data_IF_061226759425
#
_entry.id   IF_061226759425
#
_cell.length_a   1.000
_cell.length_b   1.000
_cell.length_c   1.000
_cell.angle_alpha   90.00
_cell.angle_beta   90.00
_cell.angle_gamma   90.00
#
_symmetry.space_group_name_H-M   'P 1'
#
loop_
_entity.id
_entity.type
_entity.pdbx_description
1 polymer ?
#
# COMPACT_ATOMS: atom_id res chain seq x y z
N UNK A 1 -26.59 -37.58 -57.96
CA UNK A 1 -25.93 -37.41 -56.30
C UNK A 1 -27.78 -36.59 -55.86
N UNK A 2 -28.61 -36.99 -55.91
CA UNK A 2 -29.86 -36.43 -55.26
C UNK A 2 -30.77 -37.78 -54.40
N UNK A 3 -30.08 -39.06 -54.59
CA UNK A 3 -30.51 -40.22 -53.65
C UNK A 3 -29.90 -40.22 -52.27
N UNK A 4 -28.74 -39.48 -52.13
CA UNK A 4 -28.32 -40.00 -51.03
C UNK A 4 -28.13 -38.71 -49.87
N UNK A 5 -29.31 -38.09 -50.10
CA UNK A 5 -29.71 -36.72 -49.14
C UNK A 5 -30.97 -36.95 -48.84
N UNK A 6 -31.59 -37.84 -49.13
CA UNK A 6 -33.12 -38.33 -48.73
C UNK A 6 -33.23 -39.40 -47.52
N UNK A 7 -32.11 -40.33 -47.60
CA UNK A 7 -31.66 -40.99 -46.45
C UNK A 7 -31.10 -40.64 -45.35
N UNK A 8 -30.19 -39.60 -45.52
CA UNK A 8 -29.79 -38.85 -44.35
C UNK A 8 -30.66 -38.27 -43.33
N UNK A 9 -31.69 -37.57 -44.38
CA UNK A 9 -32.82 -36.93 -43.49
C UNK A 9 -33.72 -37.62 -42.65
N UNK A 10 -33.76 -39.18 -43.83
CA UNK A 10 -34.98 -39.95 -42.84
C UNK A 10 -34.39 -40.63 -41.08
N UNK A 11 -33.11 -40.54 -41.35
CA UNK A 11 -32.19 -41.34 -40.29
C UNK A 11 -32.14 -40.46 -39.08
N UNK A 12 -32.16 -39.00 -39.29
CA UNK A 12 -32.30 -38.04 -38.66
C UNK A 12 -33.62 -37.77 -38.09
N UNK A 13 -34.49 -37.84 -38.66
CA UNK A 13 -35.89 -38.04 -38.14
C UNK A 13 -36.23 -39.07 -37.60
N UNK A 14 -36.05 -40.79 -37.62
CA UNK A 14 -35.94 -41.25 -36.88
C UNK A 14 -34.73 -41.21 -35.41
N UNK A 15 -33.93 -40.76 -35.47
CA UNK A 15 -33.14 -40.41 -33.84
C UNK A 15 -34.12 -39.59 -33.05
N UNK A 16 -34.86 -38.55 -33.64
CA UNK A 16 -35.55 -37.19 -33.21
C UNK A 16 -36.82 -38.49 -32.63
N UNK A 17 -37.47 -38.80 -33.27
CA UNK A 17 -38.43 -39.65 -32.84
C UNK A 17 -38.25 -41.05 -31.80
N UNK A 18 -36.65 -41.44 -31.74
CA UNK A 18 -36.78 -41.93 -30.63
C UNK A 18 -35.87 -41.46 -29.54
N UNK A 19 -35.90 -40.57 -28.83
CA UNK A 19 -35.55 -39.25 -28.00
C UNK A 19 -36.71 -38.76 -27.66
N UNK A 20 -37.80 -38.52 -28.58
CA UNK A 20 -39.50 -38.51 -27.81
C UNK A 20 -39.94 -39.21 -27.34
N UNK A 21 -39.48 -40.73 -27.51
CA UNK A 21 -40.67 -41.70 -27.20
C UNK A 21 -39.80 -42.37 -25.59
N UNK A 22 -38.92 -41.81 -25.18
CA UNK A 22 -37.90 -41.88 -23.83
C UNK A 22 -38.84 -41.23 -22.64
N UNK A 23 -39.54 -39.87 -23.03
CA UNK A 23 -40.21 -38.76 -22.10
C UNK A 23 -41.67 -39.59 -21.34
N UNK A 24 -40.88 -40.84 -21.65
CA UNK A 24 -42.84 -41.07 -20.61
C UNK A 24 -43.15 -40.30 -19.13
N UNK A 25 -43.90 -40.12 -19.03
CA UNK A 25 -44.14 -39.08 -17.35
C UNK A 25 -43.50 -40.74 -16.34
N UNK A 26 -42.98 -40.44 -15.73
CA UNK A 26 -43.13 -40.94 -14.47
C UNK A 26 -43.57 -40.13 -13.25
N UNK A 27 -44.70 -41.14 -13.10
CA UNK A 27 -45.56 -40.53 -12.17
C UNK A 27 -45.10 -40.36 -10.47
N UNK A 28 -43.84 -39.61 -10.77
CA UNK A 28 -43.46 -39.19 -9.12
C UNK A 28 -44.74 -38.42 -8.39
N UNK A 29 -44.95 -40.08 -7.62
CA UNK A 29 -46.10 -39.15 -6.66
C UNK A 29 -45.38 -37.94 -6.00
N UNK A 30 -46.21 -37.05 -5.97
CA UNK A 30 -45.90 -35.60 -5.46
C UNK A 30 -46.21 -36.02 -3.57
N UNK A 31 -44.88 -36.36 -3.12
CA UNK A 31 -44.80 -36.52 -2.07
C UNK A 31 -44.86 -34.72 -1.43
N UNK A 32 -45.42 -34.26 -0.84
CA UNK A 32 -45.20 -32.63 -0.17
C UNK A 32 -43.90 -32.37 -0.05
N UNK A 33 -43.99 -31.48 -0.72
CA UNK A 33 -42.59 -30.97 -1.03
C UNK A 33 -42.94 -30.44 1.11
N UNK A 34 -41.75 -30.08 1.67
CA UNK A 34 -41.65 -30.09 2.95
C UNK A 34 -41.68 -28.36 2.62
N UNK A 35 -43.07 -27.69 3.07
CA UNK A 35 -43.27 -26.26 2.58
C UNK A 35 -42.54 -25.92 4.34
N UNK A 36 -41.02 -25.87 4.11
CA UNK A 36 -40.50 -24.62 4.93
C UNK A 36 -38.98 -25.42 4.05
N UNK A 37 -38.91 -24.75 3.37
CA UNK A 37 -37.46 -23.69 2.88
C UNK A 37 -37.59 -22.77 3.26
N UNK A 38 -37.20 -22.86 4.15
CA UNK A 38 -37.12 -21.38 4.91
C UNK A 38 -35.95 -20.69 4.48
N UNK A 39 -36.55 -19.42 3.77
CA UNK A 39 -35.69 -18.35 3.56
C UNK A 39 -34.32 -18.65 4.46
N UNK A 40 -33.65 -18.41 4.59
CA UNK A 40 -32.33 -18.20 5.26
C UNK A 40 -32.42 -16.55 5.31
N UNK A 41 -32.96 -16.32 6.46
CA UNK A 41 -32.80 -14.73 6.95
C UNK A 41 -31.57 -14.31 6.33
N UNK A 42 -30.93 -13.36 5.67
CA UNK A 42 -29.65 -13.05 5.23
C UNK A 42 -29.55 -12.39 7.01
N UNK A 43 -28.39 -12.90 7.59
CA UNK A 43 -27.68 -12.61 8.47
C UNK A 43 -28.00 -11.19 8.96
N UNK A 44 -29.02 -10.75 10.06
CA UNK A 44 -28.88 -9.10 10.35
C UNK A 44 -27.81 -8.43 10.64
N UNK A 45 -27.43 -7.34 9.55
CA UNK A 45 -26.32 -6.89 9.78
C UNK A 45 -26.40 -5.99 11.20
N UNK A 46 -25.22 -5.64 11.97
CA UNK A 46 -24.87 -4.65 12.62
C UNK A 46 -25.09 -3.55 12.41
N UNK A 47 -26.00 -2.99 13.05
CA UNK A 47 -25.83 -1.40 13.07
C UNK A 47 -24.50 -0.78 13.61
N UNK A 48 -23.64 0.21 12.97
CA UNK A 48 -22.56 0.54 13.71
C UNK A 48 -22.52 2.25 13.08
N UNK A 49 -22.76 2.93 14.11
CA UNK A 49 -22.36 4.23 14.29
C UNK A 49 -20.99 4.91 14.50
N UNK A 50 -20.62 5.27 12.92
CA UNK A 50 -19.26 5.84 12.83
C UNK A 50 -18.81 7.29 13.24
N UNK A 51 -18.23 7.50 14.01
CA UNK A 51 -17.55 9.17 14.01
C UNK A 51 -17.10 9.59 12.71
N UNK A 52 -17.72 10.35 12.15
CA UNK A 52 -17.18 10.72 10.49
C UNK A 52 -15.94 12.28 11.27
N UNK A 53 -14.79 12.09 11.60
CA UNK A 53 -14.19 13.19 11.44
C UNK A 53 -13.56 13.67 10.22
N UNK A 54 -13.75 15.07 10.00
CA UNK A 54 -13.31 15.51 8.45
C UNK A 54 -12.13 15.90 8.79
N UNK A 55 -10.52 15.05 8.31
CA UNK A 55 -9.56 15.23 7.99
C UNK A 55 -9.14 15.18 6.71
N UNK A 56 -8.03 16.20 5.77
CA UNK A 56 -7.78 16.07 4.60
C UNK A 56 -6.91 14.39 4.45
N UNK A 57 -7.05 13.45 3.61
CA UNK A 57 -6.30 12.58 2.90
C UNK A 57 -7.52 11.16 3.47
N UNK A 58 -7.64 11.35 5.45
CA UNK A 58 -8.33 10.98 6.28
C UNK A 58 -9.72 10.45 5.82
N UNK A 59 -10.31 11.15 6.03
CA UNK A 59 -11.99 11.06 5.82
C UNK A 59 -12.72 12.67 5.69
N UNK A 60 -12.59 12.63 3.69
CA UNK A 60 -13.13 13.78 3.47
C UNK A 60 -14.35 14.00 2.72
N UNK A 61 -15.35 14.72 2.32
CA UNK A 61 -16.56 14.88 2.33
C UNK A 61 -16.13 15.63 0.75
N UNK A 62 -16.27 14.66 -0.40
CA UNK A 62 -17.09 15.11 -1.91
C UNK A 62 -17.93 16.30 -2.21
N UNK A 63 -17.59 16.79 -3.40
CA UNK A 63 -18.64 18.12 -3.73
C UNK A 63 -20.46 17.64 -3.75
N UNK A 64 -20.39 16.16 -3.47
CA UNK A 64 -21.76 16.30 -3.20
C UNK A 64 -22.27 15.66 -1.53
N UNK A 65 -21.32 16.03 -1.06
CA UNK A 65 -21.12 15.13 0.59
C UNK A 65 -21.17 13.93 0.53
N UNK A 66 -20.81 13.12 -0.24
CA UNK A 66 -20.73 12.04 -0.18
C UNK A 66 -18.98 11.44 0.73
N UNK A 67 -18.60 10.49 1.28
CA UNK A 67 -17.84 10.06 2.45
C UNK A 67 -16.31 9.77 1.22
N UNK A 68 -15.44 10.30 1.69
CA UNK A 68 -13.85 9.20 0.74
C UNK A 68 -12.64 9.57 2.04
N UNK A 69 -11.72 9.00 1.28
CA UNK A 69 -10.16 8.82 2.12
C UNK A 69 -10.19 7.95 2.89
N UNK A 70 -8.90 8.21 3.40
CA UNK A 70 -8.41 6.18 3.70
C UNK A 70 -9.19 6.08 4.93
N UNK A 71 -9.04 6.76 5.93
CA UNK A 71 -10.42 5.57 7.06
C UNK A 71 -11.59 5.40 6.52
N UNK A 72 -12.20 6.50 5.70
CA UNK A 72 -13.51 5.98 5.16
C UNK A 72 -13.84 4.43 4.55
N UNK A 73 -12.92 4.88 3.04
CA UNK A 73 -12.70 3.19 2.67
C UNK A 73 -12.69 2.66 3.48
N UNK A 74 -11.57 2.35 4.66
CA UNK A 74 -11.29 0.87 5.24
C UNK A 74 -12.13 0.71 5.91
N UNK A 75 -12.85 1.56 6.17
CA UNK A 75 -14.42 1.21 7.40
C UNK A 75 -15.36 0.78 6.59
N UNK A 76 -15.66 1.09 5.64
CA UNK A 76 -15.96 0.36 4.38
C UNK A 76 -16.06 -0.78 3.94
N UNK A 77 -14.47 -1.45 3.66
CA UNK A 77 -14.23 -2.28 3.39
C UNK A 77 -14.22 -3.69 5.02
N UNK A 78 -14.06 -2.58 5.91
CA UNK A 78 -14.20 -3.74 7.31
C UNK A 78 -15.17 -3.81 7.30
N UNK A 79 -16.56 -3.32 7.25
CA UNK A 79 -18.03 -3.37 7.11
C UNK A 79 -18.57 -4.86 6.28
N UNK A 80 -17.70 -5.15 4.97
CA UNK A 80 -17.94 -5.90 4.05
C UNK A 80 -17.88 -7.41 5.09
N UNK A 81 -16.88 -7.34 5.92
CA UNK A 81 -16.01 -8.52 6.61
C UNK A 81 -16.45 -8.87 8.07
N UNK A 82 -17.17 -7.75 8.24
CA UNK A 82 -17.83 -7.63 10.03
C UNK A 82 -19.07 -7.83 9.85
N UNK A 83 -20.04 -7.83 8.48
CA UNK A 83 -21.67 -7.40 8.33
C UNK A 83 -22.36 -6.39 9.46
N UNK A 84 -21.06 -5.49 9.25
CA UNK A 84 -22.17 -4.22 9.45
C UNK A 84 -22.86 -3.39 8.56
N UNK A 85 -23.77 -2.52 9.17
CA UNK A 85 -24.21 -1.82 8.45
C UNK A 85 -23.87 -0.19 9.18
N UNK A 86 -23.07 0.66 8.46
CA UNK A 86 -22.39 1.56 8.99
C UNK A 86 -23.03 2.57 8.45
N UNK A 87 -23.43 3.93 9.71
CA UNK A 87 -23.92 5.00 9.92
C UNK A 87 -23.20 5.98 10.35
N UNK A 88 -22.32 6.98 8.87
CA UNK A 88 -21.37 7.95 8.90
C UNK A 88 -21.75 9.21 9.68
N UNK A 89 -21.40 9.26 11.09
CA UNK A 89 -21.92 10.85 11.82
C UNK A 89 -20.95 12.00 11.49
N UNK A 90 -21.03 12.91 10.59
CA UNK A 90 -19.94 14.24 10.99
C UNK A 90 -20.07 14.73 11.91
N UNK A 91 -18.85 14.56 12.77
CA UNK A 91 -18.61 15.29 13.93
C UNK A 91 -18.10 16.98 13.76
N UNK A 92 -18.98 17.74 13.81
CA UNK A 92 -18.80 19.01 14.13
C UNK A 92 -18.23 19.82 14.91
N UNK A 93 -17.13 21.11 14.44
CA UNK A 93 -15.94 21.48 15.21
C UNK A 93 -15.43 22.92 14.54
N UNK A 94 -14.74 23.49 15.31
CA UNK A 94 -14.22 24.72 14.78
C UNK A 94 -13.01 24.08 14.21
N UNK A 95 -12.26 23.15 14.79
CA UNK A 95 -11.02 22.98 14.59
C UNK A 95 -10.87 21.35 14.25
N UNK A 96 -10.05 21.08 13.71
CA UNK A 96 -9.43 19.21 13.62
C UNK A 96 -9.88 18.78 15.16
N UNK A 97 -8.98 19.67 15.87
CA UNK A 97 -8.47 19.21 17.31
C UNK A 97 -10.36 19.09 18.17
N UNK A 98 -11.02 20.31 17.43
CA UNK A 98 -12.11 20.27 18.37
C UNK A 98 -13.26 18.91 17.89
N UNK A 99 -13.39 18.36 16.32
CA UNK A 99 -13.54 17.76 16.12
C UNK A 99 -13.44 16.50 16.75
N UNK A 100 -11.98 15.60 16.83
CA UNK A 100 -11.43 14.92 17.25
C UNK A 100 -12.11 14.47 18.77
N UNK A 101 -11.52 15.55 19.98
CA UNK A 101 -12.10 15.26 20.91
C UNK A 101 -13.73 15.33 21.24
N UNK A 102 -14.84 15.67 20.37
CA UNK A 102 -16.11 15.56 20.56
C UNK A 102 -16.39 14.21 19.90
N UNK A 103 -15.82 14.12 18.95
CA UNK A 103 -16.03 12.55 18.43
C UNK A 103 -15.60 11.47 19.69
N UNK A 104 -13.97 11.62 20.23
CA UNK A 104 -14.14 10.77 21.28
C UNK A 104 -14.95 10.57 22.57
N UNK A 105 -15.60 12.00 22.97
CA UNK A 105 -16.72 12.31 23.38
C UNK A 105 -17.83 11.43 23.25
N UNK A 106 -18.32 11.13 21.89
CA UNK A 106 -19.96 11.11 21.43
C UNK A 106 -19.52 9.34 21.34
N UNK A 107 -18.13 8.97 21.16
CA UNK A 107 -18.14 7.44 21.46
C UNK A 107 -17.73 6.89 22.81
N UNK A 108 -17.44 7.78 23.52
CA UNK A 108 -17.54 7.35 24.87
C UNK A 108 -18.42 7.61 25.71
N UNK A 109 -19.29 8.45 25.03
CA UNK A 109 -20.94 8.20 25.90
C UNK A 109 -21.66 7.08 25.31
N UNK A 110 -21.13 6.34 23.95
CA UNK A 110 -22.32 5.42 23.38
C UNK A 110 -23.32 5.89 22.74
N UNK A 111 -23.51 7.39 22.24
CA UNK A 111 -23.83 7.87 21.33
C UNK A 111 -23.65 7.49 20.10
N UNK A 112 -21.91 7.50 19.44
CA UNK A 112 -21.43 6.80 18.39
C UNK A 112 -20.51 5.41 18.52
N UNK A 113 -20.36 4.48 18.00
CA UNK A 113 -20.03 3.46 18.40
C UNK A 113 -18.47 3.44 18.31
N UNK A 114 -17.98 3.77 16.99
CA UNK A 114 -16.39 3.61 17.18
C UNK A 114 -15.71 5.15 16.17
N UNK A 115 -14.90 5.14 16.43
CA UNK A 115 -14.17 6.02 16.03
C UNK A 115 -13.03 5.87 15.62
N UNK A 116 -12.47 6.51 14.30
CA UNK A 116 -11.08 5.95 13.25
C UNK A 116 -10.06 6.68 13.13
N UNK A 117 -8.60 6.37 13.12
CA UNK A 117 -7.53 7.01 13.11
C UNK A 117 -7.22 7.65 14.79
N UNK A 118 -7.56 6.76 15.39
CA UNK A 118 -6.91 6.68 17.04
C UNK A 118 -5.51 6.16 17.35
N UNK A 119 -4.78 6.80 17.74
CA UNK A 119 -3.58 6.77 18.41
C UNK A 119 -3.75 6.06 19.81
N UNK A 120 -3.10 4.87 20.18
CA UNK A 120 -2.84 4.22 21.18
C UNK A 120 -2.24 4.67 22.09
N UNK A 121 -2.45 5.67 23.44
CA UNK A 121 -1.92 6.05 24.22
C UNK A 121 -2.76 5.91 25.85
N UNK A 122 -1.64 6.11 27.11
CA UNK A 122 -2.40 5.70 28.80
C UNK A 122 -3.77 6.60 28.44
N UNK A 123 -3.93 7.51 28.28
CA UNK A 123 -5.31 8.27 28.52
C UNK A 123 -6.42 7.88 27.47
N UNK A 124 -6.21 7.71 26.16
CA UNK A 124 -7.17 7.45 25.25
C UNK A 124 -7.20 6.06 25.36
N UNK A 125 -6.64 4.98 26.33
CA UNK A 125 -7.10 3.99 26.48
C UNK A 125 -7.95 3.99 27.63
N UNK A 126 -7.61 4.71 28.49
CA UNK A 126 -8.96 5.00 29.78
C UNK A 126 -10.00 5.24 29.16
N UNK A 127 -10.80 5.58 27.96
CA UNK A 127 -11.93 6.30 27.92
C UNK A 127 -12.58 5.25 26.14
N UNK A 128 -11.40 4.95 25.72
CA UNK A 128 -11.88 4.08 24.36
C UNK A 128 -11.53 2.44 24.24
N UNK A 129 -12.49 1.66 23.83
CA UNK A 129 -11.56 0.36 23.62
C UNK A 129 -11.04 -0.19 22.26
N UNK A 130 -9.84 -0.49 22.36
CA UNK A 130 -8.76 -0.69 21.19
C UNK A 130 -8.80 -2.07 20.72
N UNK A 131 -9.06 -2.50 19.46
CA UNK A 131 -8.70 -4.06 18.58
C UNK A 131 -7.22 -4.57 18.96
N UNK A 132 -6.71 -5.58 18.92
CA UNK A 132 -5.40 -6.13 18.64
C UNK A 132 -4.64 -5.24 17.95
N UNK A 133 -5.34 -5.45 16.29
CA UNK A 133 -4.82 -4.93 14.92
C UNK A 133 -5.04 -3.59 14.72
N UNK A 134 -4.18 -3.13 14.30
CA UNK A 134 -4.17 -1.87 13.87
C UNK A 134 -4.46 -1.89 11.98
N UNK A 135 -5.06 -0.77 11.45
CA UNK A 135 -5.26 -0.77 10.47
C UNK A 135 -4.22 0.51 9.40
N UNK A 136 -3.10 1.09 10.25
CA UNK A 136 -2.44 1.63 9.53
C UNK A 136 -1.10 2.41 10.58
N UNK A 137 -0.29 2.45 9.98
CA UNK A 137 0.88 3.41 10.60
C UNK A 137 1.56 4.90 10.07
N UNK A 138 1.07 5.84 10.90
CA UNK A 138 1.74 6.80 10.76
C UNK A 138 3.22 7.24 11.09
N UNK A 139 4.08 7.36 10.21
CA UNK A 139 5.30 8.01 10.52
C UNK A 139 5.84 9.47 10.83
N UNK A 140 6.89 9.65 11.50
CA UNK A 140 7.81 10.84 11.30
C UNK A 140 8.32 10.72 9.73
N UNK A 141 8.42 11.98 9.52
CA UNK A 141 9.19 11.88 8.03
C UNK A 141 10.17 13.08 7.37
N UNK A 142 10.95 12.62 6.68
CA UNK A 142 11.89 14.36 6.12
C UNK A 142 11.64 14.36 5.12
N UNK A 143 11.06 15.55 4.63
CA UNK A 143 10.65 15.66 3.57
C UNK A 143 11.81 17.21 2.80
N UNK A 144 12.38 16.96 2.00
CA UNK A 144 13.29 17.58 0.94
C UNK A 144 12.62 18.20 -0.08
N UNK A 145 12.75 19.71 -0.33
CA UNK A 145 11.92 20.33 -1.61
C UNK A 145 12.20 18.99 -2.83
N UNK A 146 11.55 19.65 -4.15
CA UNK A 146 11.05 18.19 -4.88
C UNK A 146 12.17 18.69 -5.80
N UNK A 147 12.38 20.05 -6.25
CA UNK A 147 13.98 20.53 -6.74
C UNK A 147 14.99 20.25 -6.27
N UNK A 148 15.59 20.13 -5.08
CA UNK A 148 16.29 19.72 -4.48
C UNK A 148 16.96 18.71 -4.49
N UNK A 149 18.40 18.32 -5.21
CA UNK A 149 18.62 17.13 -5.67
C UNK A 149 20.43 17.04 -4.82
N UNK A 150 20.68 17.70 -3.60
CA UNK A 150 21.96 17.27 -3.55
C UNK A 150 21.47 16.47 -2.52
N UNK A 151 20.46 16.52 -1.79
CA UNK A 151 20.24 15.85 -0.66
C UNK A 151 19.17 14.56 -1.29
N UNK A 152 19.37 13.08 -1.19
CA UNK A 152 18.37 12.12 -0.94
C UNK A 152 18.47 11.43 -0.67
N UNK A 153 17.38 9.90 -0.65
CA UNK A 153 17.49 9.32 0.47
C UNK A 153 18.68 8.10 0.89
N UNK A 154 19.33 7.82 -0.20
CA UNK A 154 20.65 7.54 -0.39
C UNK A 154 21.76 8.02 0.34
N UNK A 155 21.88 9.49 0.66
CA UNK A 155 23.31 10.25 0.82
C UNK A 155 22.90 11.16 2.12
N UNK A 156 21.52 11.61 2.43
CA UNK A 156 21.40 11.87 3.93
C UNK A 156 22.36 11.78 5.00
N UNK A 157 22.17 10.50 5.07
CA UNK A 157 23.06 9.89 6.39
C UNK A 157 24.63 10.32 5.98
N UNK A 158 25.23 11.09 5.04
CA UNK A 158 26.69 10.78 4.86
C UNK A 158 26.74 12.56 4.70
N UNK A 159 25.49 13.23 5.11
CA UNK A 159 25.80 14.52 5.46
C UNK A 159 27.08 15.03 6.42
N UNK A 160 27.52 16.13 6.23
CA UNK A 160 28.49 16.61 7.70
C UNK A 160 27.47 17.41 8.87
N UNK A 161 26.62 18.19 8.25
CA UNK A 161 25.74 18.24 9.11
C UNK A 161 24.36 18.91 9.01
N UNK A 162 23.29 17.65 8.42
CA UNK A 162 22.37 18.00 7.97
C UNK A 162 20.82 18.88 8.75
N UNK A 163 20.75 20.26 7.80
CA UNK A 163 19.87 21.29 8.50
C UNK A 163 18.42 20.63 8.42
N UNK A 164 18.07 20.28 9.30
CA UNK A 164 16.47 20.26 9.48
C UNK A 164 15.55 21.21 9.79
N UNK A 165 14.35 21.52 9.03
CA UNK A 165 13.18 22.73 9.53
C UNK A 165 12.41 21.86 10.90
N UNK A 166 12.41 22.22 12.13
CA UNK A 166 11.66 21.96 12.59
C UNK A 166 10.28 22.30 13.41
N UNK A 167 9.35 22.17 14.05
CA UNK A 167 8.36 23.38 14.51
C UNK A 167 8.53 23.85 15.98
N UNK A 168 8.72 24.91 16.23
CA UNK A 168 8.75 25.12 17.43
C UNK A 168 7.77 24.40 18.57
N UNK A 169 7.97 24.40 19.87
CA UNK A 169 6.76 23.82 20.89
C UNK A 169 6.65 22.06 20.47
N UNK A 170 6.84 21.43 19.25
CA UNK A 170 6.52 20.57 19.01
C UNK A 170 7.52 19.31 19.62
N UNK A 171 8.19 19.28 21.01
CA UNK A 171 8.60 18.49 21.82
C UNK A 171 8.58 17.01 21.58
N UNK A 172 7.38 16.23 21.60
CA UNK A 172 7.05 14.72 21.19
C UNK A 172 8.15 14.56 20.06
N UNK A 173 8.00 15.41 18.69
CA UNK A 173 8.35 15.03 17.49
C UNK A 173 9.71 15.24 17.21
N UNK A 174 9.97 16.26 17.62
CA UNK A 174 11.55 16.75 17.79
C UNK A 174 12.23 15.93 18.58
N UNK A 175 11.99 15.64 19.85
CA UNK A 175 12.26 14.40 20.34
C UNK A 175 12.75 13.10 19.81
N UNK A 176 11.68 12.66 18.90
CA UNK A 176 11.64 11.46 18.17
C UNK A 176 12.89 11.43 16.98
N UNK A 177 13.14 12.68 16.28
CA UNK A 177 14.16 13.25 15.66
C UNK A 177 15.47 12.91 16.17
N UNK A 178 15.33 13.71 17.18
CA UNK A 178 16.63 13.85 17.98
C UNK A 178 17.17 12.07 18.28
N UNK A 179 16.79 10.98 19.10
CA UNK A 179 16.60 10.22 18.94
C UNK A 179 17.03 8.76 17.84
N UNK A 180 16.50 9.54 16.50
CA UNK A 180 16.47 8.76 15.38
C UNK A 180 17.54 9.22 14.56
N UNK A 181 18.24 10.79 14.65
CA UNK A 181 19.67 10.99 14.43
C UNK A 181 20.89 10.36 15.35
N UNK A 182 20.53 10.28 16.49
CA UNK A 182 21.68 9.49 17.32
C UNK A 182 21.67 8.48 17.09
N UNK A 183 20.43 7.56 17.17
CA UNK A 183 20.73 6.20 16.82
C UNK A 183 21.24 5.82 15.42
N UNK A 184 21.21 6.91 14.57
CA UNK A 184 21.85 6.73 13.18
C UNK A 184 23.14 7.09 12.73
N UNK A 185 23.79 8.11 14.22
CA UNK A 185 24.97 8.81 14.18
C UNK A 185 25.14 9.72 12.94
N UNK A 186 23.73 10.53 12.94
CA UNK A 186 23.34 11.73 12.01
C UNK A 186 24.17 13.15 12.63
N UNK A 187 24.61 14.04 11.60
CA UNK A 187 25.21 14.97 13.00
C UNK A 187 24.12 15.59 12.29
N UNK A 188 23.23 16.96 12.62
CA UNK A 188 22.18 17.59 12.03
C UNK A 188 22.41 19.04 13.05
N UNK A 189 21.60 19.53 12.41
CA UNK A 189 21.39 21.31 12.63
C UNK A 189 19.58 21.49 13.14
N UNK A 190 18.84 21.76 13.79
CA UNK A 190 17.34 22.02 13.83
C UNK A 190 17.46 23.41 13.64
N UNK A 191 16.63 23.98 12.55
CA UNK A 191 16.19 25.31 12.36
C UNK A 191 15.18 25.43 12.82
N UNK A 192 14.53 25.75 13.96
CA UNK A 192 13.52 26.40 14.57
C UNK A 192 11.79 27.29 13.53
N UNK A 193 11.22 26.38 13.24
CA UNK A 193 10.21 27.42 12.40
C UNK A 193 8.82 27.17 13.20
N UNK A 194 7.91 28.66 13.24
CA UNK A 194 6.74 29.07 13.59
C UNK A 194 5.94 28.37 13.44
N UNK A 195 5.83 27.85 12.02
CA UNK A 195 4.76 27.31 11.73
C UNK A 195 4.97 26.26 10.31
N UNK A 196 4.29 25.30 9.81
CA UNK A 196 4.21 24.84 8.72
C UNK A 196 4.89 25.60 7.33
N UNK A 197 4.51 26.59 7.07
CA UNK A 197 4.31 27.42 6.25
C UNK A 197 6.09 27.93 6.07
N UNK A 198 6.66 28.52 7.22
CA UNK A 198 7.78 29.09 8.06
C UNK A 198 8.71 27.47 7.17
N UNK A 199 8.46 26.59 7.89
CA UNK A 199 9.06 25.38 7.29
C UNK A 199 9.28 24.80 5.98
N UNK A 200 8.03 24.76 5.11
CA UNK A 200 8.68 24.53 3.86
C UNK A 200 8.91 25.99 2.73
N UNK A 201 9.07 27.19 3.29
CA UNK A 201 9.78 28.49 2.97
C UNK A 201 11.17 28.37 3.30
N UNK A 202 11.64 27.56 4.37
CA UNK A 202 13.22 27.00 4.83
C UNK A 202 13.65 25.95 4.03
N UNK A 203 12.83 24.89 3.32
CA UNK A 203 12.95 24.19 2.64
C UNK A 203 13.58 24.66 0.63
N UNK A 204 12.21 25.29 0.92
CA UNK A 204 12.35 25.95 -0.64
C UNK A 204 13.54 27.38 -0.99
N UNK A 205 13.77 27.93 0.20
CA UNK A 205 15.10 28.55 0.09
C UNK A 205 16.05 28.50 0.29
N UNK A 206 16.52 27.02 0.80
CA UNK A 206 17.80 26.90 0.92
C UNK A 206 17.97 27.09 2.47
N UNK A 207 17.47 27.33 3.58
CA UNK A 207 17.74 27.93 4.77
C UNK A 207 17.66 26.48 5.67
N UNK A 208 16.76 25.50 4.67
CA UNK A 208 17.08 24.05 5.79
C UNK A 208 17.12 23.10 4.24
N UNK A 209 17.58 21.63 4.67
CA UNK A 209 18.01 20.63 3.25
C UNK A 209 16.54 20.00 3.58
N UNK A 210 16.23 19.56 4.89
CA UNK A 210 14.65 18.78 4.85
C UNK A 210 13.71 19.53 6.19
N UNK A 211 13.23 19.15 5.72
CA UNK A 211 11.83 19.26 7.07
C UNK A 211 11.19 18.15 7.94
N UNK A 212 11.23 18.09 8.84
CA UNK A 212 9.99 17.65 9.76
C UNK A 212 8.95 17.26 9.62
N UNK A 213 8.37 16.60 9.32
CA UNK A 213 6.95 16.01 9.06
C UNK A 213 5.91 14.91 9.13
N UNK A 214 5.15 14.45 8.93
CA UNK A 214 4.33 13.13 8.82
C UNK A 214 3.99 12.19 8.07
N UNK A 215 3.78 11.76 7.49
CA UNK A 215 3.33 10.82 6.19
C UNK A 215 1.78 10.45 5.87
N UNK A 216 1.05 11.31 6.61
CA UNK A 216 -0.38 11.44 6.37
C UNK A 216 -0.50 12.85 5.91
N UNK A 217 0.39 13.47 6.09
CA UNK A 217 -0.55 15.20 5.48
C UNK A 217 0.45 15.29 4.43
N UNK A 218 0.43 15.04 3.14
CA UNK A 218 1.53 14.86 1.75
C UNK A 218 1.78 16.86 1.37
N UNK A 219 2.74 16.86 1.51
CA UNK A 219 2.64 18.75 1.05
C UNK A 219 3.92 18.43 -0.69
N UNK A 220 2.88 19.08 -1.23
CA UNK A 220 3.09 19.23 -2.76
C UNK A 220 4.45 20.23 -2.98
N UNK A 221 5.30 19.62 -3.60
CA UNK A 221 5.95 20.32 -4.24
C UNK A 221 7.73 19.78 -3.17
N UNK A 222 7.11 18.40 -2.77
CA UNK A 222 8.17 17.91 -1.83
C UNK A 222 8.26 16.61 -1.63
N UNK A 223 9.15 15.74 -2.23
CA UNK A 223 9.74 14.59 -1.95
C UNK A 223 9.90 13.73 -0.47
N UNK A 224 9.97 12.47 -0.03
CA UNK A 224 10.02 11.51 1.19
C UNK A 224 11.78 11.51 1.08
N UNK A 225 12.53 11.44 1.74
CA UNK A 225 13.69 11.45 2.10
C UNK A 225 13.99 10.07 3.11
N UNK A 226 13.23 10.06 4.28
CA UNK A 226 12.97 9.01 5.51
C UNK A 226 11.59 9.28 6.42
N UNK A 227 11.58 8.08 6.57
CA UNK A 227 10.68 8.06 7.92
C UNK A 227 11.08 7.14 9.14
N UNK A 228 10.79 7.54 10.32
CA UNK A 228 11.12 6.98 11.39
C UNK A 228 9.95 6.93 12.15
N UNK A 229 9.95 6.70 13.42
CA UNK A 229 8.79 6.93 14.49
C UNK A 229 8.13 6.32 13.89
N UNK A 230 7.59 5.32 14.17
CA UNK A 230 6.76 4.75 13.47
C UNK A 230 5.43 4.36 14.67
N UNK A 231 4.09 4.80 14.20
CA UNK A 231 3.07 5.21 15.50
C UNK A 231 1.98 4.44 14.69
N UNK A 232 1.27 2.94 15.51
CA UNK A 232 0.38 2.60 14.96
C UNK A 232 -0.95 3.24 15.18
N UNK A 233 -2.11 3.26 14.10
CA UNK A 233 -3.32 3.50 14.19
C UNK A 233 -4.58 2.66 14.28
N UNK A 234 -5.64 2.69 14.91
CA UNK A 234 -6.62 1.83 15.44
C UNK A 234 -7.67 2.72 15.23
N UNK A 235 -9.01 1.86 14.56
CA UNK A 235 -10.41 2.05 14.89
C UNK A 235 -10.91 1.64 15.97
N UNK A 236 -10.91 2.82 17.39
CA UNK A 236 -11.33 2.57 18.32
C UNK A 236 -12.71 2.68 18.58
N UNK A 237 -13.50 1.46 19.57
CA UNK A 237 -14.78 1.72 20.16
C UNK A 237 -15.00 2.25 21.68
N UNK A 238 -16.70 2.26 21.72
CA UNK A 238 -17.11 2.54 22.96
C UNK A 238 -16.12 1.56 24.36
N UNK A 239 -15.97 2.24 24.80
CA UNK A 239 -15.10 1.69 26.02
C UNK A 239 -15.82 0.39 26.72
N UNK A 240 -15.14 -0.90 26.94
CA UNK A 240 -15.83 -1.77 27.03
C UNK A 240 -16.57 -2.85 26.27
N UNK A 241 -16.87 -2.38 25.31
CA UNK A 241 -17.35 -2.79 23.75
C UNK A 241 -16.41 -4.13 23.38
N UNK A 242 -16.55 -5.22 23.80
CA UNK A 242 -15.26 -6.35 23.35
C UNK A 242 -15.55 -6.94 22.18
N UNK A 243 -16.80 -7.16 22.36
CA UNK A 243 -17.41 -7.74 20.87
C UNK A 243 -17.66 -7.20 19.58
N UNK A 244 -17.22 -5.63 19.43
CA UNK A 244 -17.32 -4.83 18.61
C UNK A 244 -15.76 -4.43 18.09
N UNK A 245 -14.57 -4.70 19.06
CA UNK A 245 -13.18 -4.85 18.97
C UNK A 245 -12.75 -5.97 17.96
N UNK A 246 -13.37 -7.75 18.79
CA UNK A 246 -13.16 -8.65 18.45
C UNK A 246 -13.71 -8.72 16.67
N UNK A 247 -15.13 -7.93 16.46
CA UNK A 247 -15.32 -7.85 14.78
C UNK A 247 -14.60 -7.27 14.29
N UNK A 248 -13.65 -6.11 14.61
CA UNK A 248 -12.56 -5.53 14.07
C UNK A 248 -11.22 -6.30 13.74
N UNK A 249 -11.25 -6.80 15.00
CA UNK A 249 -9.45 -7.65 14.39
C UNK A 249 -9.93 -9.12 13.52
N UNK A 250 -11.33 -9.69 13.55
CA UNK A 250 -11.54 -10.50 12.62
C UNK A 250 -11.98 -10.07 11.39
N UNK A 251 -12.39 -8.82 10.99
CA UNK A 251 -12.56 -8.04 10.00
C UNK A 251 -11.24 -8.00 9.20
N UNK A 252 -10.12 -7.25 10.04
CA UNK A 252 -8.82 -6.87 9.45
C UNK A 252 -7.88 -8.18 9.01
N UNK A 253 -8.34 -9.29 10.03
CA UNK A 253 -7.85 -10.68 9.44
C UNK A 253 -7.85 -11.47 8.42
N UNK A 254 -9.66 -11.02 8.07
CA UNK A 254 -10.18 -11.45 6.63
C UNK A 254 -9.40 -10.57 5.67
N UNK A 255 -9.57 -9.41 5.56
CA UNK A 255 -8.90 -8.68 5.44
C UNK A 255 -7.55 -8.79 4.90
N UNK A 256 -6.61 -8.77 5.39
CA UNK A 256 -4.78 -9.56 5.29
C UNK A 256 -4.94 -10.58 4.48
N UNK A 257 -6.03 -11.78 4.72
CA UNK A 257 -5.67 -12.81 4.25
C UNK A 257 -6.45 -12.61 2.78
N UNK A 258 -7.34 -12.09 2.20
CA UNK A 258 -7.73 -11.74 1.01
C UNK A 258 -6.90 -11.21 -0.06
N UNK A 259 -6.59 -10.07 0.61
CA UNK A 259 -5.94 -8.89 0.16
C UNK A 259 -4.49 -8.48 1.33
N UNK A 260 -3.79 -8.84 1.17
CA UNK A 260 -2.37 -8.56 1.77
C UNK A 260 -1.76 -7.53 1.77
N UNK A 261 -2.28 -6.78 0.66
CA UNK A 261 -1.76 -5.48 -0.51
C UNK A 261 -2.79 -4.10 -0.21
N UNK A 262 -4.54 -4.66 0.35
CA UNK A 262 -5.38 -3.27 0.65
C UNK A 262 -5.00 -2.11 1.03
N UNK A 263 -3.84 -2.33 2.72
CA UNK A 263 -3.74 -1.26 3.61
C UNK A 263 -2.20 -0.07 2.78
N UNK A 264 -2.15 -1.22 2.17
CA UNK A 264 -0.51 -0.17 1.55
C UNK A 264 -0.63 0.24 -0.18
N UNK A 265 -1.73 -0.33 -0.79
CA UNK A 265 -2.35 0.56 -1.62
C UNK A 265 -3.59 1.43 -1.63
N UNK A 266 -4.13 1.36 -0.87
CA UNK A 266 -4.97 2.43 0.23
C UNK A 266 -4.83 3.54 0.36
N UNK A 267 -3.51 3.14 1.23
CA UNK A 267 -2.68 4.43 1.64
C UNK A 267 -1.31 5.21 0.63
N UNK A 268 -1.41 4.70 -0.58
CA UNK A 268 -0.62 5.07 -1.84
C UNK A 268 -1.62 5.79 -2.72
N UNK A 269 -2.95 5.51 -2.37
CA UNK A 269 -3.90 5.93 -3.04
C UNK A 269 -3.81 7.69 -2.86
N UNK A 270 -3.88 7.77 -1.26
CA UNK A 270 -4.49 9.10 -0.55
C UNK A 270 -3.11 9.46 -0.10
N UNK A 271 -1.86 9.20 0.01
CA UNK A 271 -0.81 10.06 0.73
C UNK A 271 0.46 9.83 -0.20
N UNK A 272 0.04 8.44 -1.09
CA UNK A 272 1.46 8.66 -1.99
C UNK A 272 1.54 10.02 -2.95
N UNK A 273 2.91 10.10 -3.56
CA UNK A 273 3.07 10.96 -4.10
C UNK A 273 2.75 10.71 -5.23
N UNK A 274 1.14 11.45 -5.44
CA UNK A 274 1.00 10.94 -7.00
C UNK A 274 1.34 11.09 -7.95
N UNK A 275 2.43 11.87 -8.19
CA UNK A 275 3.14 12.63 -9.51
C UNK A 275 3.93 11.44 -9.89
N UNK A 276 4.01 10.42 -9.33
CA UNK A 276 5.31 9.21 -10.06
C UNK A 276 6.37 9.50 -10.41
N UNK A 277 7.01 10.36 -10.10
CA UNK A 277 7.88 10.97 -10.63
C UNK A 277 9.25 10.21 -9.67
N UNK A 278 9.93 9.44 -10.35
CA UNK A 278 11.15 8.43 -9.74
C UNK A 278 12.13 10.11 -9.52
N UNK A 279 12.60 10.46 -8.66
CA UNK A 279 13.21 11.75 -8.57
C UNK A 279 14.60 10.84 -8.70
N UNK A 280 15.69 11.49 -9.76
CA UNK A 280 17.25 11.71 -10.03
C UNK A 280 17.85 12.36 -9.73
N UNK A 281 18.79 12.71 -8.74
CA UNK A 281 20.10 13.21 -8.25
C UNK A 281 20.84 13.86 -10.12
N UNK A 282 21.41 14.48 -9.97
CA UNK A 282 22.03 15.20 -11.36
C UNK A 282 23.08 14.02 -11.75
N UNK A 283 23.58 13.49 -10.73
CA UNK A 283 24.70 12.38 -11.09
C UNK A 283 23.98 11.37 -11.28
N UNK A 284 22.54 10.83 -11.47
CA UNK A 284 21.97 10.11 -11.51
C UNK A 284 21.93 9.97 -13.09
N UNK A 285 20.79 11.32 -13.24
CA UNK A 285 20.84 11.80 -15.01
C UNK A 285 21.61 11.71 -15.49
N UNK A 286 23.23 12.26 -15.67
CA UNK A 286 24.29 12.24 -16.35
C UNK A 286 24.26 11.02 -16.46
N UNK A 287 24.83 9.88 -15.45
CA UNK A 287 24.64 8.62 -15.58
C UNK A 287 24.06 7.92 -16.47
N UNK A 288 22.69 7.89 -16.64
CA UNK A 288 21.64 7.98 -17.17
C UNK A 288 21.88 8.33 -18.85
N UNK A 289 22.51 9.69 -18.59
CA UNK A 289 21.97 10.27 -20.13
C UNK A 289 23.41 9.64 -21.06
N UNK A 290 24.17 9.12 -20.49
CA UNK A 290 25.72 8.74 -20.71
C UNK A 290 25.51 7.05 -21.46
N UNK A 291 25.11 6.42 -20.22
CA UNK A 291 24.92 5.09 -20.46
C UNK A 291 23.86 4.39 -20.96
N UNK A 292 22.75 4.95 -21.25
CA UNK A 292 21.92 4.78 -22.12
C UNK A 292 21.48 3.29 -22.04
N UNK A 293 22.44 2.27 -21.97
CA UNK A 293 21.80 0.82 -21.97
C UNK A 293 22.63 0.07 -21.31
N UNK A 294 22.08 -0.73 -20.34
CA UNK A 294 22.52 -1.64 -19.32
C UNK A 294 22.49 -2.68 -19.36
N UNK A 295 23.30 -3.76 -19.17
CA UNK A 295 24.02 -5.03 -19.28
C UNK A 295 22.81 -5.50 -18.52
N UNK A 296 22.04 -6.69 -18.63
CA UNK A 296 21.14 -7.50 -17.42
C UNK A 296 21.55 -9.12 -17.44
N UNK A 297 22.17 -9.36 -16.64
CA UNK A 297 22.60 -10.73 -16.73
C UNK A 297 21.24 -11.76 -15.98
N UNK A 298 21.10 -12.68 -16.75
CA UNK A 298 19.71 -13.20 -16.27
C UNK A 298 19.93 -14.76 -16.17
N UNK A 299 19.53 -14.94 -15.06
CA UNK A 299 19.77 -16.69 -14.64
C UNK A 299 18.51 -17.59 -15.34
N UNK A 300 18.32 -17.84 -16.24
CA UNK A 300 17.00 -18.76 -16.62
C UNK A 300 16.14 -19.91 -16.17
N UNK A 301 17.06 -20.57 -14.69
CA UNK A 301 16.33 -21.71 -13.82
C UNK A 301 15.78 -20.66 -12.78
N UNK A 302 15.36 -19.85 -12.48
CA UNK A 302 14.76 -19.29 -11.15
C UNK A 302 13.23 -18.92 -11.57
N UNK A 303 12.60 -19.95 -11.89
CA UNK A 303 11.04 -19.71 -12.21
C UNK A 303 10.28 -19.63 -10.32
N UNK A 304 9.29 -18.58 -10.38
CA UNK A 304 9.02 -17.76 -11.15
C UNK A 304 9.49 -16.20 -11.03
N UNK A 305 10.95 -16.39 -10.62
CA UNK A 305 11.80 -15.10 -10.88
C UNK A 305 11.89 -14.78 -12.12
N UNK A 306 13.07 -15.49 -12.63
CA UNK A 306 13.08 -15.39 -14.14
C UNK A 306 13.13 -16.79 -14.44
N UNK A 307 12.21 -16.65 -16.20
CA UNK A 307 12.34 -17.52 -17.25
C UNK A 307 12.69 -16.93 -18.39
N UNK A 308 13.28 -17.99 -19.18
CA UNK A 308 13.58 -17.91 -20.31
C UNK A 308 12.66 -18.72 -21.13
N UNK A 309 12.04 -18.30 -22.21
CA UNK A 309 11.21 -19.15 -23.41
C UNK A 309 12.27 -19.52 -24.46
N UNK A 310 11.74 -20.48 -25.26
CA UNK A 310 12.45 -21.05 -26.32
C UNK A 310 12.67 -20.33 -27.49
N UNK A 311 12.30 -19.08 -27.52
CA UNK A 311 13.03 -18.00 -28.29
C UNK A 311 13.75 -17.22 -27.60
N UNK A 312 14.20 -17.59 -26.33
CA UNK A 312 16.04 -16.52 -25.45
C UNK A 312 14.71 -15.54 -24.88
N UNK A 313 13.53 -15.23 -25.21
CA UNK A 313 12.85 -14.16 -24.47
C UNK A 313 12.76 -14.26 -22.97
N UNK A 314 13.34 -13.28 -21.96
CA UNK A 314 13.24 -13.16 -20.44
C UNK A 314 11.94 -13.17 -20.13
N UNK A 315 11.09 -13.55 -19.01
CA UNK A 315 10.05 -13.59 -18.52
C UNK A 315 9.90 -13.63 -17.04
N UNK A 316 9.06 -13.44 -16.57
CA UNK A 316 9.06 -13.91 -14.96
C UNK A 316 9.00 -12.35 -14.32
N UNK A 317 8.96 -12.19 -12.58
CA UNK A 317 8.72 -11.35 -11.92
C UNK A 317 10.02 -9.94 -12.03
N UNK A 318 11.25 -10.59 -12.53
CA UNK A 318 12.08 -9.81 -12.47
C UNK A 318 12.63 -9.05 -13.82
N UNK A 319 11.46 -9.51 -14.88
CA UNK A 319 11.20 -8.83 -16.01
C UNK A 319 10.19 -7.59 -16.18
N UNK A 320 9.28 -7.70 -15.07
CA UNK A 320 8.39 -6.69 -14.63
C UNK A 320 9.33 -5.35 -14.12
N UNK A 321 10.07 -5.93 -12.63
CA UNK A 321 10.75 -5.03 -12.26
C UNK A 321 11.19 -4.07 -13.25
N UNK A 322 12.72 -4.72 -14.18
CA UNK A 322 13.22 -4.56 -14.89
C UNK A 322 12.61 -3.29 -15.77
N UNK A 323 11.83 -3.50 -16.79
CA UNK A 323 10.69 -3.00 -17.62
C UNK A 323 10.20 -1.57 -16.63
N UNK A 324 9.46 -2.12 -15.18
CA UNK A 324 9.14 -0.75 -14.47
C UNK A 324 10.72 0.30 -14.49
N UNK A 325 11.94 -0.14 -14.10
CA UNK A 325 13.06 1.09 -14.17
C UNK A 325 13.20 1.42 -15.81
N UNK A 326 13.23 0.36 -16.56
CA UNK A 326 14.08 1.18 -17.66
C UNK A 326 11.70 2.29 -17.97
N UNK A 327 10.93 2.48 -17.69
CA UNK A 327 9.72 3.38 -18.02
C UNK A 327 10.30 4.52 -17.51
N UNK A 328 11.14 4.16 -15.88
CA UNK A 328 11.13 5.11 -15.01
C UNK A 328 12.29 6.04 -15.15
N UNK A 329 13.44 5.66 -15.53
CA UNK A 329 14.56 5.47 -15.91
C UNK A 329 14.62 6.74 -17.28
N UNK A 330 13.98 5.67 -18.38
CA UNK A 330 14.13 5.55 -19.89
C UNK A 330 15.39 5.17 -20.47
N UNK A 331 16.29 4.23 -19.36
CA UNK A 331 17.65 3.07 -19.77
C UNK A 331 17.27 2.46 -20.80
N UNK A 332 17.88 2.15 -21.71
CA UNK A 332 17.62 0.19 -22.36
C UNK A 332 17.90 -0.51 -21.99
N UNK A 333 17.04 -1.98 -21.69
CA UNK A 333 17.80 -3.01 -20.98
C UNK A 333 18.12 -4.27 -22.07
N UNK A 334 19.29 -4.67 -22.11
CA UNK A 334 20.07 -5.65 -22.75
C UNK A 334 20.57 -7.10 -21.94
N UNK A 335 19.41 -7.83 -22.24
CA UNK A 335 19.35 -8.82 -21.54
C UNK A 335 20.17 -9.89 -21.90
N UNK A 336 21.04 -10.50 -21.21
CA UNK A 336 22.10 -11.38 -21.43
C UNK A 336 21.69 -12.95 -20.53
N UNK A 337 21.78 -13.51 -21.20
CA UNK A 337 21.54 -15.48 -20.06
C UNK A 337 22.63 -16.15 -20.57
N UNK A 338 22.71 -16.56 -19.28
CA UNK A 338 23.85 -17.60 -18.97
C UNK A 338 23.29 -19.32 -18.99
N UNK A 339 23.88 -20.30 -19.20
CA UNK A 339 23.10 -21.67 -19.59
C UNK A 339 23.60 -22.14 -18.52
N UNK A 340 24.43 -22.00 -17.50
CA UNK A 340 25.10 -22.32 -16.07
C UNK A 340 25.09 -21.22 -15.41
N UNK A 341 24.81 -21.31 -13.95
CA UNK A 341 25.37 -20.43 -12.78
C UNK A 341 26.41 -20.22 -12.35
N UNK A 342 27.11 -21.66 -12.80
CA UNK A 342 28.68 -21.65 -12.31
C UNK A 342 29.65 -20.43 -13.61
N UNK A 343 28.93 -19.84 -14.44
CA UNK A 343 29.79 -19.39 -16.32
C UNK A 343 29.27 -17.79 -15.42
N UNK A 344 28.69 -17.49 -14.43
CA UNK A 344 28.36 -16.10 -14.29
C UNK A 344 29.54 -15.35 -13.89
N UNK A 345 30.44 -16.19 -12.79
CA UNK A 345 31.68 -15.04 -12.19
C UNK A 345 32.85 -14.76 -13.02
N UNK A 346 32.79 -15.27 -14.14
CA UNK A 346 33.66 -14.69 -15.74
C UNK A 346 32.55 -13.98 -16.42
N UNK A 347 31.56 -13.91 -16.74
CA UNK A 347 30.61 -13.23 -17.66
C UNK A 347 31.00 -11.75 -16.32
N UNK A 348 31.03 -11.94 -15.01
CA UNK A 348 30.83 -10.23 -14.46
C UNK A 348 31.93 -9.84 -14.72
N UNK A 349 33.43 -10.70 -14.59
CA UNK A 349 34.40 -10.07 -14.67
C UNK A 349 34.89 -9.82 -15.83
N UNK A 350 34.34 -9.79 -16.69
CA UNK A 350 34.70 -9.52 -18.27
C UNK A 350 34.14 -7.99 -18.67
N UNK A 351 33.34 -7.44 -17.24
CA UNK A 351 33.23 -6.05 -17.05
C UNK A 351 32.30 -5.47 -18.22
N UNK A 352 31.28 -6.27 -18.26
CA UNK A 352 30.40 -5.43 -19.27
C UNK A 352 28.98 -5.78 -18.89
N UNK A 353 29.12 -6.25 -17.43
CA UNK A 353 27.64 -6.41 -16.96
C UNK A 353 27.27 -5.38 -15.70
N UNK A 354 26.31 -4.68 -15.51
CA UNK A 354 26.00 -3.96 -15.17
C UNK A 354 25.19 -4.10 -14.13
N UNK A 355 24.27 -5.26 -14.26
CA UNK A 355 22.80 -5.32 -13.31
C UNK A 355 23.40 -7.27 -13.14
N UNK A 356 22.97 -7.68 -11.70
CA UNK A 356 23.06 -9.22 -11.82
C UNK A 356 21.30 -9.46 -11.14
N UNK A 357 20.82 -10.08 -11.81
CA UNK A 357 19.70 -10.80 -11.10
C UNK A 357 19.62 -12.03 -10.90
N UNK A 358 18.75 -12.34 -9.08
CA UNK A 358 18.54 -14.10 -8.97
C UNK A 358 20.09 -14.27 -8.14
N UNK A 359 20.40 -13.05 -7.19
CA UNK A 359 21.68 -13.55 -6.88
C UNK A 359 20.88 -13.65 -5.38
N UNK A 360 21.50 -14.31 -4.47
CA UNK A 360 20.90 -14.43 -3.23
C UNK A 360 21.64 -13.15 -2.03
N UNK A 361 20.99 -12.94 -1.39
CA UNK A 361 21.34 -11.73 -0.36
C UNK A 361 22.51 -12.13 0.44
N UNK A 362 23.55 -12.91 0.14
CA UNK A 362 24.34 -13.32 0.62
C UNK A 362 25.53 -12.32 0.85
N UNK A 363 25.98 -11.45 1.45
CA UNK A 363 26.89 -10.07 0.93
C UNK A 363 27.95 -10.29 0.96
N UNK A 364 28.46 -11.87 1.35
CA UNK A 364 30.05 -12.44 1.36
C UNK A 364 29.94 -12.99 0.00
N UNK A 365 29.01 -13.91 -0.66
CA UNK A 365 29.11 -14.47 -1.86
C UNK A 365 29.00 -12.93 -3.12
N UNK A 366 27.65 -12.20 -3.08
CA UNK A 366 27.96 -11.00 -3.89
C UNK A 366 29.33 -10.18 -4.31
N UNK A 367 30.07 -10.16 -2.43
CA UNK A 367 31.20 -9.21 -2.58
C UNK A 367 31.87 -10.04 -3.44
N UNK A 368 32.08 -11.51 -3.55
CA UNK A 368 33.33 -12.34 -4.26
C UNK A 368 32.90 -12.29 -5.82
N UNK A 369 32.07 -11.92 -6.07
CA UNK A 369 31.59 -11.55 -7.71
C UNK A 369 32.42 -9.96 -7.91
N UNK A 370 32.27 -8.94 -6.92
CA UNK A 370 32.59 -7.60 -7.04
C UNK A 370 31.70 -6.56 -7.29
N UNK A 371 30.40 -7.14 -6.98
CA UNK A 371 28.84 -6.54 -7.04
C UNK A 371 28.38 -5.95 -6.06
N UNK A 372 27.45 -5.25 -5.57
CA UNK A 372 26.99 -4.66 -4.82
C UNK A 372 25.63 -4.74 -4.51
N UNK A 373 24.57 -4.97 -3.58
CA UNK A 373 23.45 -5.27 -3.51
C UNK A 373 22.84 -3.98 -3.43
N UNK A 374 21.72 -3.80 -4.17
CA UNK A 374 20.87 -2.97 -3.92
C UNK A 374 19.69 -3.43 -2.73
N UNK A 375 19.52 -2.02 -1.83
CA UNK A 375 18.30 -1.82 -0.86
C UNK A 375 17.27 -2.06 -1.48
#
# INVERSE_FOLDING_TARGET
MKQNCKMAVRRWLLLLAAVILMALPVEASLGALPEEASVRALPQRTQVKVAYVVQKGLSELDENGGGTGYTYEYINKLAQFAGWDCEFVVVEGETESDRIVKAMELVQSGELDVIGFMLKNPATEEILEYPRQKYGVVYDTLLADENQTEINESNYMLSSSLRVAVLEGAKTRNGELEQFMEMNNISYQAVECHDQAAQEAAIKNGAADVMLHVTLRPIDGTRQIEKFAPRPFYIAATKGNVDLTRDIDDAISKINMTDPYYESRLFTQHFGNTKGKFWLSDGEKNYISQKKTVNVLVLPQLAPFATVDRNGEVGGISRFILEKLRADTGLDMNFITVENIDDMPERIKEGDIDIVYGVSNDIIEVHKFGAVMSQ
#
